data_IF_880105545060
#
_entry.id   IF_880105545060
#
_cell.length_a   1.000
_cell.length_b   1.000
_cell.length_c   1.000
_cell.angle_alpha   90.00
_cell.angle_beta   90.00
_cell.angle_gamma   90.00
#
_symmetry.space_group_name_H-M   'P 1'
#
loop_
_entity.id
_entity.type
_entity.pdbx_description
1 polymer ?
#
# COMPACT_ATOMS: atom_id res chain seq x y z
N UNK A 1 -42.95 -47.17 -22.58
CA UNK A 1 -43.76 -46.26 -21.96
C UNK A 1 -42.51 -46.02 -21.37
N UNK A 2 -41.58 -45.05 -21.15
CA UNK A 2 -40.08 -44.96 -20.63
C UNK A 2 -40.63 -43.19 -20.26
N UNK A 3 -40.69 -42.82 -19.08
CA UNK A 3 -40.62 -41.75 -17.96
C UNK A 3 -39.43 -41.37 -17.86
N UNK A 4 -38.60 -40.34 -18.76
CA UNK A 4 -37.34 -39.95 -17.94
C UNK A 4 -37.56 -38.75 -17.09
N UNK A 5 -37.27 -38.88 -15.56
CA UNK A 5 -37.69 -37.42 -14.94
C UNK A 5 -36.31 -36.78 -14.64
N UNK A 6 -36.12 -35.37 -15.38
CA UNK A 6 -34.94 -34.80 -15.41
C UNK A 6 -35.34 -33.89 -13.73
N UNK A 7 -33.80 -34.25 -12.79
CA UNK A 7 -33.88 -33.57 -11.57
C UNK A 7 -33.25 -32.63 -12.28
N UNK A 8 -34.03 -31.28 -12.14
CA UNK A 8 -33.02 -30.10 -12.13
C UNK A 8 -32.51 -29.61 -10.77
N UNK A 9 -31.60 -29.85 -11.06
CA UNK A 9 -30.06 -29.72 -9.84
C UNK A 9 -30.45 -28.08 -9.62
N UNK A 10 -30.69 -27.53 -8.37
CA UNK A 10 -30.79 -26.33 -7.52
C UNK A 10 -29.35 -25.89 -7.25
N UNK A 11 -28.62 -25.41 -8.10
CA UNK A 11 -27.75 -25.27 -7.74
C UNK A 11 -27.79 -23.63 -6.85
N UNK A 12 -27.90 -23.36 -5.56
CA UNK A 12 -28.20 -22.39 -5.34
C UNK A 12 -26.48 -21.69 -4.76
N UNK A 13 -26.81 -20.19 -5.26
CA UNK A 13 -25.46 -19.40 -5.17
C UNK A 13 -24.99 -19.31 -4.17
N UNK A 14 -24.14 -19.36 -3.50
CA UNK A 14 -23.47 -18.94 -1.72
C UNK A 14 -22.61 -17.87 -2.42
N UNK A 15 -22.93 -17.10 -3.24
CA UNK A 15 -22.33 -15.77 -3.48
C UNK A 15 -22.80 -14.74 -2.56
N UNK A 16 -23.54 -14.45 -1.57
CA UNK A 16 -24.36 -13.36 -1.11
C UNK A 16 -23.77 -12.85 0.17
N UNK A 17 -22.97 -13.51 1.07
CA UNK A 17 -22.65 -13.19 2.49
C UNK A 17 -21.08 -12.93 2.63
N UNK A 18 -20.18 -12.74 1.45
CA UNK A 18 -18.99 -11.70 1.89
C UNK A 18 -19.07 -9.85 1.94
N UNK A 19 -20.18 -9.28 0.72
CA UNK A 19 -19.91 -8.05 0.98
C UNK A 19 -20.88 -7.18 2.33
N UNK A 20 -21.06 -7.72 2.98
CA UNK A 20 -21.87 -7.07 4.49
C UNK A 20 -20.62 -6.82 5.08
N UNK A 21 -19.70 -7.74 5.26
CA UNK A 21 -18.89 -7.78 6.12
C UNK A 21 -17.72 -6.92 5.62
N UNK A 22 -17.06 -7.07 4.38
CA UNK A 22 -15.95 -5.88 4.28
C UNK A 22 -16.65 -4.46 4.01
N UNK A 23 -18.22 -3.73 3.59
CA UNK A 23 -18.91 -2.99 4.19
C UNK A 23 -18.55 -2.47 5.74
N UNK A 24 -18.95 -3.23 6.78
CA UNK A 24 -18.74 -2.94 7.89
C UNK A 24 -17.11 -2.72 8.28
N UNK A 25 -16.42 -3.26 7.86
CA UNK A 25 -14.80 -2.97 7.87
C UNK A 25 -14.42 -1.74 7.68
N UNK A 26 -14.77 -1.25 6.60
CA UNK A 26 -14.51 -0.04 6.45
C UNK A 26 -15.01 1.37 6.47
N UNK A 27 -16.40 1.19 6.99
CA UNK A 27 -17.31 2.03 8.12
C UNK A 27 -16.03 1.97 9.02
N UNK A 28 -16.30 1.35 9.66
CA UNK A 28 -15.17 1.12 11.13
C UNK A 28 -14.30 2.13 10.93
N UNK A 29 -13.44 1.17 9.79
CA UNK A 29 -12.12 2.02 9.52
C UNK A 29 -12.02 3.89 9.09
N UNK A 30 -13.30 3.78 8.35
CA UNK A 30 -13.17 5.68 8.26
C UNK A 30 -13.67 6.26 9.28
N UNK A 31 -14.31 5.57 10.42
CA UNK A 31 -14.43 6.31 11.55
C UNK A 31 -13.30 6.74 12.58
N UNK A 32 -12.27 5.39 12.50
CA UNK A 32 -11.10 5.03 13.03
C UNK A 32 -10.28 6.36 12.36
N UNK A 33 -10.07 6.69 11.63
CA UNK A 33 -8.85 6.89 9.81
C UNK A 33 -8.79 8.47 10.17
N UNK A 34 -9.69 9.30 11.58
CA UNK A 34 -10.06 10.81 11.85
C UNK A 34 -8.38 11.08 11.95
N UNK A 35 -7.62 10.25 12.73
CA UNK A 35 -6.25 10.70 13.24
C UNK A 35 -5.31 10.49 12.91
N UNK A 36 -5.26 10.01 11.32
CA UNK A 36 -4.40 9.59 10.62
C UNK A 36 -4.32 10.65 9.30
N UNK A 37 -5.49 11.11 8.78
CA UNK A 37 -6.19 12.56 8.32
C UNK A 37 -5.30 13.70 8.58
N UNK A 38 -4.68 14.24 9.30
CA UNK A 38 -4.15 15.01 10.03
C UNK A 38 -2.77 14.99 9.43
N UNK A 39 -2.25 14.30 8.63
CA UNK A 39 -0.88 13.72 8.49
C UNK A 39 -1.22 13.07 7.13
N UNK A 40 -1.76 12.19 6.86
CA UNK A 40 -2.05 11.32 5.53
C UNK A 40 -2.96 11.93 4.56
N UNK A 41 -3.62 13.35 5.00
CA UNK A 41 -4.60 14.03 3.84
C UNK A 41 -6.32 13.34 4.20
N UNK A 42 -7.06 14.01 4.08
CA UNK A 42 -8.78 13.81 4.46
C UNK A 42 -9.45 12.42 3.99
N UNK A 43 -8.66 12.12 3.06
CA UNK A 43 -8.47 10.94 2.03
C UNK A 43 -7.65 9.71 1.64
N UNK A 44 -6.75 10.36 2.61
CA UNK A 44 -5.52 9.55 2.29
C UNK A 44 -5.01 9.42 1.63
N UNK A 45 -4.71 10.71 1.09
CA UNK A 45 -3.79 11.46 -0.30
C UNK A 45 -3.19 12.96 0.51
N UNK A 46 -1.80 12.39 0.59
CA UNK A 46 -1.21 13.35 1.44
C UNK A 46 -0.58 14.76 0.70
N UNK A 47 -0.95 15.90 1.22
CA UNK A 47 -0.52 17.14 0.75
C UNK A 47 0.88 17.54 1.31
N UNK A 48 1.70 16.39 1.92
CA UNK A 48 2.98 16.90 2.30
C UNK A 48 3.96 15.26 1.82
N UNK A 49 4.66 15.77 1.09
CA UNK A 49 6.07 15.26 0.38
C UNK A 49 6.23 13.89 1.03
N UNK A 50 6.39 14.05 2.33
CA UNK A 50 7.44 13.27 3.27
C UNK A 50 6.29 11.86 4.20
N UNK A 51 5.35 12.60 4.45
CA UNK A 51 4.24 11.37 4.19
C UNK A 51 3.18 10.72 3.38
N UNK A 52 3.30 9.59 3.33
CA UNK A 52 2.92 8.67 2.27
C UNK A 52 1.59 9.15 2.17
N UNK A 53 0.99 8.61 0.86
CA UNK A 53 -0.37 8.26 0.39
C UNK A 53 -0.82 6.55 0.82
N UNK A 54 -2.23 6.84 1.97
CA UNK A 54 -2.91 5.88 1.97
C UNK A 54 -3.73 4.84 1.00
N UNK A 55 -3.93 5.56 0.08
CA UNK A 55 -5.05 5.53 -0.41
C UNK A 55 -5.05 4.75 -2.00
N UNK A 56 -6.04 3.70 -1.86
CA UNK A 56 -5.27 2.73 -3.19
C UNK A 56 -4.18 1.50 -2.68
N UNK A 57 -3.76 1.80 -1.88
CA UNK A 57 -3.03 0.89 -0.93
C UNK A 57 -2.99 -0.46 -0.81
N UNK A 58 -2.55 -1.30 -0.98
CA UNK A 58 -2.79 -2.68 -0.48
C UNK A 58 -2.57 -2.65 0.88
N UNK A 59 -4.44 -3.75 1.12
CA UNK A 59 -4.55 -3.97 2.39
C UNK A 59 -3.93 -4.64 3.51
N UNK A 60 -2.94 -5.60 2.87
CA UNK A 60 -2.25 -7.04 3.84
C UNK A 60 -0.80 -5.59 3.40
N UNK A 61 -0.58 -4.79 3.23
CA UNK A 61 0.36 -4.21 2.97
C UNK A 61 0.33 -3.24 3.90
N UNK A 62 -0.42 -2.58 4.36
CA UNK A 62 -1.03 -1.58 5.37
C UNK A 62 -1.45 -2.09 6.52
N UNK A 63 -2.05 -3.27 7.01
CA UNK A 63 -2.22 -4.04 8.16
C UNK A 63 -0.90 -4.41 8.63
N UNK A 64 0.19 -5.12 7.64
CA UNK A 64 1.62 -5.55 8.10
C UNK A 64 2.41 -4.02 8.37
N UNK A 65 2.22 -3.30 7.65
CA UNK A 65 2.94 -1.90 8.16
C UNK A 65 2.61 -1.50 9.87
N UNK A 66 1.16 -1.10 10.08
CA UNK A 66 0.71 -1.01 11.05
C UNK A 66 1.75 -1.90 12.12
N UNK A 67 1.64 -3.08 11.75
CA UNK A 67 1.69 -4.01 13.10
C UNK A 67 3.33 -4.07 13.12
N UNK A 68 4.03 -3.54 12.60
CA UNK A 68 5.61 -3.77 12.12
C UNK A 68 5.71 -2.21 13.26
N UNK A 69 4.71 -1.18 12.89
CA UNK A 69 5.29 0.27 13.31
C UNK A 69 4.45 -0.12 15.23
N UNK A 70 3.68 -1.01 15.36
CA UNK A 70 3.34 -1.21 17.06
C UNK A 70 3.96 -1.96 17.77
N UNK A 71 4.51 -2.99 17.03
CA UNK A 71 5.61 -3.94 17.39
C UNK A 71 7.16 -3.14 17.97
N UNK A 72 7.41 -1.88 16.68
CA UNK A 72 8.39 -1.42 16.66
C UNK A 72 9.04 -1.93 15.81
N UNK A 73 8.70 -2.92 15.20
CA UNK A 73 9.65 -3.65 13.96
C UNK A 73 10.13 -2.71 13.02
N UNK A 74 9.04 -1.69 12.83
CA UNK A 74 9.49 -0.76 11.70
C UNK A 74 9.32 0.70 12.83
N UNK A 75 10.80 1.24 12.64
CA UNK A 75 10.47 2.86 13.51
C UNK A 75 10.57 4.12 12.94
N UNK A 76 9.82 4.22 13.64
CA UNK A 76 9.39 5.78 12.64
C UNK A 76 8.74 6.43 14.19
N UNK A 77 9.12 7.57 14.85
CA UNK A 77 8.92 8.12 16.54
C UNK A 77 7.54 8.65 16.20
N UNK A 78 6.92 9.05 15.17
CA UNK A 78 5.58 9.22 15.11
C UNK A 78 4.82 8.18 15.44
N UNK A 79 5.42 7.32 14.04
CA UNK A 79 4.25 6.11 13.66
C UNK A 79 3.74 5.41 14.54
N UNK A 80 4.78 5.14 15.62
CA UNK A 80 5.03 4.14 16.85
C UNK A 80 4.36 4.63 17.77
N UNK A 81 4.30 6.00 18.00
CA UNK A 81 3.08 6.51 18.87
C UNK A 81 1.97 6.32 19.02
N UNK A 82 1.41 6.42 17.75
CA UNK A 82 -0.31 6.36 16.97
C UNK A 82 -0.36 4.78 16.72
N UNK A 83 0.77 4.42 16.33
CA UNK A 83 0.26 2.69 16.40
C UNK A 83 0.01 1.73 17.53
N UNK A 84 0.96 2.01 19.04
CA UNK A 84 0.51 1.45 19.62
C UNK A 84 -0.62 1.00 20.80
N UNK A 85 -1.70 2.05 20.14
CA UNK A 85 -3.00 2.12 21.14
C UNK A 85 -3.85 1.16 20.01
N UNK A 86 -3.89 1.04 18.51
CA UNK A 86 -4.17 0.10 17.82
C UNK A 86 -4.60 -0.98 18.20
N UNK A 87 -5.84 -1.62 18.28
CA UNK A 87 -6.38 -2.94 18.40
C UNK A 87 -5.70 -3.20 17.05
N UNK A 88 -5.45 -4.70 16.89
CA UNK A 88 -5.86 -5.60 15.76
C UNK A 88 -7.12 -5.21 15.04
N UNK A 89 -8.36 -5.30 15.47
CA UNK A 89 -9.28 -5.23 15.08
C UNK A 89 -9.13 -3.57 14.27
N UNK A 90 -8.42 -2.25 14.80
CA UNK A 90 -8.48 -1.13 14.24
C UNK A 90 -7.37 -1.39 13.20
N UNK A 91 -6.23 -2.14 13.12
CA UNK A 91 -5.55 -2.13 11.82
C UNK A 91 -6.07 -2.94 10.78
N UNK A 92 -6.38 -3.86 10.96
CA UNK A 92 -7.63 -4.52 10.11
C UNK A 92 -8.56 -3.28 9.14
N UNK A 93 -9.25 -3.12 10.12
CA UNK A 93 -10.93 -1.74 9.26
C UNK A 93 -9.65 -0.66 8.90
N UNK A 94 -8.68 0.07 9.49
CA UNK A 94 -7.79 0.93 8.83
C UNK A 94 -7.45 0.98 7.31
N UNK A 95 -6.58 -0.56 7.76
CA UNK A 95 -6.58 -1.52 6.40
C UNK A 95 -7.28 -1.91 5.34
N UNK A 96 -8.49 -1.88 5.60
CA UNK A 96 -9.61 -1.79 4.97
C UNK A 96 -10.17 -0.57 3.89
N UNK A 97 -10.02 0.40 4.75
CA UNK A 97 -10.55 1.77 4.48
C UNK A 97 -9.59 2.41 3.55
N UNK A 98 -8.73 2.45 3.98
CA UNK A 98 -7.59 3.46 2.97
C UNK A 98 -7.57 2.27 2.06
N UNK A 99 -7.31 0.81 1.76
CA UNK A 99 -7.28 0.36 0.50
C UNK A 99 -8.51 0.44 -0.33
N UNK A 100 -9.69 0.78 0.31
CA UNK A 100 -11.00 0.62 -0.52
C UNK A 100 -11.02 2.71 -1.48
N UNK A 101 -9.81 3.45 -0.74
CA UNK A 101 -9.72 4.73 -1.59
C UNK A 101 -9.83 4.80 -2.82
N UNK A 102 -9.98 5.65 -4.01
CA UNK A 102 -8.36 6.01 -5.12
C UNK A 102 -8.01 6.80 -5.00
N UNK A 103 -6.52 5.64 -5.17
CA UNK A 103 -5.63 6.09 -5.38
C UNK A 103 -5.30 7.39 -6.18
N UNK A 104 -4.23 8.54 -5.82
CA UNK A 104 -4.10 9.49 -6.86
C UNK A 104 -2.98 9.49 -7.00
N UNK A 105 -1.94 10.09 -8.16
CA UNK A 105 -0.62 10.75 -7.90
C UNK A 105 -0.64 11.92 -7.71
N UNK A 106 0.55 11.58 -7.07
CA UNK A 106 1.30 12.25 -6.32
C UNK A 106 2.52 13.52 -7.19
N UNK A 107 2.51 12.80 -8.30
CA UNK A 107 3.26 13.78 -9.58
C UNK A 107 4.61 13.37 -9.14
N UNK A 108 5.33 13.50 -10.26
CA UNK A 108 6.99 13.36 -10.29
C UNK A 108 7.67 14.34 -11.58
N UNK A 109 8.65 14.44 -11.25
CA UNK A 109 9.76 15.07 -12.31
C UNK A 109 9.59 14.28 -13.97
N UNK A 110 9.36 14.83 -14.84
CA UNK A 110 9.19 13.94 -15.77
C UNK A 110 10.24 14.37 -17.13
N UNK A 111 11.13 14.90 -16.78
CA UNK A 111 12.69 14.66 -17.13
C UNK A 111 13.12 13.55 -16.51
N UNK A 112 13.39 13.38 -15.42
CA UNK A 112 14.00 11.90 -14.39
C UNK A 112 13.15 10.73 -14.65
N UNK A 113 12.05 10.85 -14.91
CA UNK A 113 10.43 9.75 -15.33
C UNK A 113 11.22 8.94 -16.35
N UNK A 114 11.91 9.57 -17.43
CA UNK A 114 12.43 8.67 -18.32
C UNK A 114 13.81 7.35 -17.87
N UNK A 115 14.45 8.08 -17.59
CA UNK A 115 15.41 7.66 -17.00
C UNK A 115 15.11 6.51 -16.01
N UNK A 116 14.19 6.94 -14.82
CA UNK A 116 13.40 6.29 -13.78
C UNK A 116 12.97 5.15 -14.13
N UNK A 117 12.14 4.78 -15.59
CA UNK A 117 11.47 3.90 -16.18
C UNK A 117 12.36 2.99 -16.33
N UNK A 118 13.75 2.83 -16.69
CA UNK A 118 14.19 1.56 -17.26
C UNK A 118 14.97 0.92 -15.61
N UNK A 119 15.30 2.06 -15.10
CA UNK A 119 15.65 1.34 -14.00
C UNK A 119 14.65 0.47 -12.86
N UNK A 120 13.56 1.27 -12.58
CA UNK A 120 12.56 0.66 -12.00
C UNK A 120 11.37 -0.88 -12.47
N UNK A 121 12.04 -0.82 -13.69
CA UNK A 121 11.57 -2.34 -14.76
C UNK A 121 11.43 -3.36 -13.62
N UNK A 122 13.21 -3.32 -13.23
CA UNK A 122 12.92 -4.88 -12.20
C UNK A 122 12.53 -4.63 -11.21
N UNK A 123 11.32 -3.53 -10.60
CA UNK A 123 10.71 -3.65 -9.35
C UNK A 123 9.59 -4.08 -9.72
N UNK A 124 8.92 -4.21 -10.77
CA UNK A 124 7.66 -4.97 -11.22
C UNK A 124 7.38 -6.60 -10.91
N UNK A 125 8.67 -7.16 -10.73
CA UNK A 125 8.64 -8.93 -10.66
C UNK A 125 7.91 -9.12 -9.59
N UNK A 126 8.08 -7.82 -8.34
CA UNK A 126 7.25 -8.23 -6.81
C UNK A 126 5.99 -7.35 -6.69
N UNK A 127 6.76 -5.83 -7.01
CA UNK A 127 5.57 -4.68 -6.87
C UNK A 127 4.25 -4.72 -7.83
N UNK A 128 4.26 -5.82 -8.88
CA UNK A 128 2.76 -5.84 -9.53
C UNK A 128 2.87 -5.27 -10.87
N UNK A 129 2.68 -5.60 -12.18
CA UNK A 129 2.26 -4.94 -13.16
C UNK A 129 1.96 -2.97 -12.94
N UNK A 130 2.51 -2.18 -13.34
CA UNK A 130 1.99 -0.43 -13.71
C UNK A 130 2.67 -0.59 -12.02
N UNK A 131 3.64 -1.09 -11.23
CA UNK A 131 3.62 -1.07 -10.13
C UNK A 131 2.63 -0.89 -8.95
N UNK A 132 0.83 -1.58 -9.15
CA UNK A 132 0.34 -1.37 -8.50
C UNK A 132 0.27 -2.03 -7.23
N UNK A 133 0.97 -2.74 -6.80
CA UNK A 133 1.22 -3.97 -5.82
C UNK A 133 0.92 -4.79 -6.15
N UNK A 134 1.53 -6.05 -5.23
CA UNK A 134 0.57 -7.44 -5.31
C UNK A 134 0.88 -7.98 -3.81
N UNK A 135 -0.49 -8.15 -3.44
CA UNK A 135 -0.79 -8.88 -2.12
C UNK A 135 0.17 -8.44 -1.11
N UNK A 136 1.42 -8.72 -0.40
CA UNK A 136 1.59 -7.91 0.57
C UNK A 136 3.14 -6.64 0.05
N UNK A 137 3.08 -6.83 -1.13
CA UNK A 137 4.24 -6.30 -1.90
C UNK A 137 3.53 -4.79 -2.32
N UNK A 138 4.07 -3.67 -1.83
CA UNK A 138 2.87 -2.71 -1.68
C UNK A 138 3.07 -2.11 -3.15
N UNK A 139 1.66 -0.97 -3.44
CA UNK A 139 1.71 -0.07 -4.62
C UNK A 139 2.61 0.98 -4.56
N UNK A 140 3.22 1.08 -5.41
CA UNK A 140 4.27 2.66 -5.44
C UNK A 140 3.77 3.72 -6.76
N UNK A 141 3.51 3.14 -7.13
CA UNK A 141 2.50 3.98 -8.51
C UNK A 141 1.70 5.22 -7.75
N UNK A 142 2.27 6.55 -8.68
CA UNK A 142 1.62 7.87 -7.53
C UNK A 142 1.82 7.87 -6.49
N UNK A 143 3.17 6.94 -5.75
CA UNK A 143 3.61 7.75 -4.29
C UNK A 143 4.36 8.75 -4.94
N UNK A 144 4.47 9.44 -3.05
CA UNK A 144 5.20 10.76 -3.10
C UNK A 144 6.58 10.38 -3.52
N UNK A 145 7.39 11.30 -4.21
CA UNK A 145 8.95 10.64 -5.04
C UNK A 145 9.98 10.80 -4.33
N UNK A 146 9.66 12.08 -2.18
CA UNK A 146 10.43 12.03 -1.93
C UNK A 146 10.03 10.95 -0.89
N UNK A 147 9.07 10.59 -0.51
CA UNK A 147 8.90 9.83 0.34
C UNK A 147 9.34 8.47 -0.04
N UNK A 148 9.60 8.21 -1.21
CA UNK A 148 9.74 6.82 -1.73
C UNK A 148 11.32 6.92 -2.17
N UNK A 149 11.99 8.35 -2.03
CA UNK A 149 13.16 8.29 -2.07
C UNK A 149 13.74 8.05 -1.08
N UNK A 150 13.15 8.50 0.43
CA UNK A 150 13.52 8.17 1.93
C UNK A 150 13.44 7.07 1.86
N UNK A 151 12.06 6.20 1.67
CA UNK A 151 11.99 4.77 1.90
C UNK A 151 13.30 3.65 1.06
N UNK A 152 13.85 3.89 -0.24
CA UNK A 152 15.03 3.16 -0.92
C UNK A 152 16.44 3.64 0.01
N UNK A 153 16.73 5.19 0.32
CA UNK A 153 17.67 5.08 1.26
C UNK A 153 17.64 4.47 3.10
N UNK A 154 16.31 4.59 3.33
CA UNK A 154 16.13 3.79 4.64
C UNK A 154 16.57 2.22 4.73
N UNK A 155 16.09 1.52 3.01
CA UNK A 155 16.32 0.18 3.01
C UNK A 155 18.01 -0.20 2.79
N UNK A 156 18.85 1.03 2.08
CA UNK A 156 20.40 0.90 1.65
C UNK A 156 21.00 0.80 3.06
N UNK A 157 20.45 2.18 3.76
CA UNK A 157 21.44 2.57 4.74
C UNK A 157 21.03 1.18 6.57
N UNK A 158 19.79 0.14 5.99
CA UNK A 158 19.46 -0.40 6.67
C UNK A 158 18.59 -0.19 8.06
N UNK A 159 18.19 0.93 8.17
CA UNK A 159 17.14 1.78 9.03
C UNK A 159 16.43 1.56 8.69
N UNK A 160 15.41 0.89 7.69
CA UNK A 160 14.24 0.10 7.59
C UNK A 160 14.42 -1.30 6.99
N UNK A 161 14.05 -2.31 7.93
CA UNK A 161 14.54 -4.18 7.11
C UNK A 161 13.24 -4.45 6.45
N UNK A 162 13.35 -4.88 6.02
CA UNK A 162 12.23 -5.78 4.69
C UNK A 162 13.35 -6.76 3.73
N UNK A 163 14.02 -7.40 4.53
CA UNK A 163 14.53 -8.40 3.74
C UNK A 163 14.90 -8.21 2.39
N UNK A 164 14.57 -8.70 1.23
CA UNK A 164 14.76 -8.94 -0.06
C UNK A 164 14.91 -7.13 -0.39
N UNK A 165 14.24 -5.99 -0.12
CA UNK A 165 14.60 -4.47 -0.29
C UNK A 165 16.09 -4.38 0.08
N UNK A 166 16.55 -4.45 1.59
CA UNK A 166 17.61 -4.46 1.93
C UNK A 166 18.48 -4.72 1.10
N UNK A 167 18.60 -6.30 0.29
CA UNK A 167 19.55 -6.54 -0.48
C UNK A 167 19.61 -5.45 -2.04
N UNK A 168 18.15 -6.01 -2.87
CA UNK A 168 17.99 -4.85 -4.31
C UNK A 168 18.54 -3.46 -4.33
N UNK A 169 18.43 -2.59 -2.90
CA UNK A 169 18.59 -1.33 -3.51
C UNK A 169 20.45 -1.28 -2.68
N UNK A 170 21.25 -1.77 -2.59
CA UNK A 170 22.40 -1.87 -2.29
C UNK A 170 23.37 -1.74 -3.26
N UNK A 171 22.66 -1.66 -5.00
CA UNK A 171 23.13 -1.50 -5.80
C UNK A 171 23.39 0.11 -6.77
N UNK A 172 22.14 0.76 -6.05
CA UNK A 172 21.36 1.81 -6.98
C UNK A 172 22.58 3.16 -6.23
N UNK A 173 22.71 3.95 -6.89
CA UNK A 173 23.54 5.14 -6.54
C UNK A 173 22.31 6.46 -5.83
N UNK A 174 22.79 7.67 -5.78
CA UNK A 174 21.37 8.24 -4.93
C UNK A 174 20.87 9.08 -6.48
N UNK A 175 21.56 9.13 -7.29
CA UNK A 175 20.84 9.49 -8.67
C UNK A 175 19.65 8.39 -9.09
N UNK A 176 20.27 7.01 -9.20
CA UNK A 176 19.37 6.24 -9.34
C UNK A 176 18.13 6.25 -8.62
N UNK A 177 17.89 6.42 -7.47
CA UNK A 177 17.31 6.74 -6.46
C UNK A 177 15.98 7.73 -6.57
N UNK A 178 16.64 8.61 -6.91
CA UNK A 178 15.71 9.95 -7.57
C UNK A 178 15.32 9.27 -8.54
N UNK A 179 15.77 9.07 -9.54
CA UNK A 179 14.60 8.82 -11.01
C UNK A 179 14.21 7.75 -10.87
N UNK A 180 14.18 6.76 -10.05
CA UNK A 180 13.23 5.71 -9.91
C UNK A 180 12.20 6.30 -8.80
N UNK A 181 12.25 7.11 -8.50
CA UNK A 181 10.90 8.03 -7.08
C UNK A 181 10.51 9.06 -7.63
N UNK A 182 10.96 9.47 -8.84
CA UNK A 182 10.40 10.58 -9.34
C UNK A 182 9.45 9.80 -10.54
N UNK A 183 10.02 8.66 -11.36
CA UNK A 183 9.36 8.15 -12.09
C UNK A 183 7.68 7.34 -11.49
N UNK A 184 7.94 6.71 -10.20
CA UNK A 184 7.04 6.06 -9.60
C UNK A 184 5.77 7.36 -9.09
N UNK A 185 6.43 8.03 -9.22
CA UNK A 185 5.55 9.22 -8.49
C UNK A 185 4.50 9.82 -9.38
N UNK A 186 5.20 9.85 -10.83
CA UNK A 186 4.69 10.42 -12.02
C UNK A 186 3.33 9.09 -12.34
N UNK A 187 3.71 7.98 -12.08
CA UNK A 187 2.36 6.92 -12.90
C UNK A 187 0.82 7.56 -12.22
#
# INVERSE_FOLDING_TARGET
MNNNVYKIGFSVLLFALMAPVQAAETDAGKSRASVCMGCHGSEGVSNNAMWPNLAGQSRIYLETQLKHFKSGQRTNSTMNGIAKDLSDADIQNLAAYFASLPSKSAGGDSTLAASGKQKAAMCMGCHGQDFKGNGQFPKLAGQHPKYLSKQLHDFKSGERKAGAMNGIVQSFSDDDIKDISEYLGSL
#
